data_IF_036197654831
#
_entry.id   IF_036197654831
#
_cell.length_a   1.000
_cell.length_b   1.000
_cell.length_c   1.000
_cell.angle_alpha   90.00
_cell.angle_beta   90.00
_cell.angle_gamma   90.00
#
_symmetry.space_group_name_H-M   'P 1'
#
loop_
_entity.id
_entity.type
_entity.pdbx_description
1 polymer ?
#
# COMPACT_ATOMS: atom_id res chain seq x y z
N UNK A 1 -39.76 -70.16 -9.54
CA UNK A 1 -40.80 -69.56 -8.79
C UNK A 1 -40.84 -68.84 -7.70
N UNK A 2 -41.76 -67.46 -7.32
CA UNK A 2 -41.48 -66.98 -6.32
C UNK A 2 -40.43 -65.64 -5.76
N UNK A 3 -40.45 -64.79 -6.40
CA UNK A 3 -39.72 -62.95 -5.66
C UNK A 3 -40.26 -63.05 -3.99
N UNK A 4 -39.26 -62.50 -3.27
CA UNK A 4 -38.92 -61.81 -2.49
C UNK A 4 -38.19 -60.66 -1.92
N UNK A 5 -38.39 -59.44 -2.55
CA UNK A 5 -37.80 -58.42 -2.17
C UNK A 5 -37.43 -57.88 -0.71
N UNK A 6 -36.37 -56.61 -0.57
CA UNK A 6 -36.09 -55.75 0.39
C UNK A 6 -34.85 -56.62 1.21
N UNK A 7 -34.02 -55.54 1.34
CA UNK A 7 -33.95 -53.55 0.74
C UNK A 7 -32.33 -53.43 0.95
N UNK A 8 -31.72 -52.41 -0.27
CA UNK A 8 -30.47 -52.28 0.23
C UNK A 8 -30.18 -50.97 1.13
N UNK A 9 -29.51 -51.06 2.35
CA UNK A 9 -28.84 -49.55 2.82
C UNK A 9 -28.35 -49.27 2.40
N UNK A 10 -28.51 -48.50 2.07
CA UNK A 10 -27.50 -46.89 1.19
C UNK A 10 -27.34 -46.16 2.47
N UNK A 11 -25.91 -46.42 3.11
CA UNK A 11 -25.54 -45.27 3.46
C UNK A 11 -24.68 -44.10 2.66
N UNK A 12 -25.38 -43.25 2.70
CA UNK A 12 -25.14 -42.31 1.99
C UNK A 12 -23.98 -41.38 3.14
N UNK A 13 -22.65 -42.00 2.77
CA UNK A 13 -21.59 -41.04 3.39
C UNK A 13 -21.77 -39.84 2.83
N UNK A 14 -22.64 -39.04 3.55
CA UNK A 14 -22.78 -37.43 3.04
C UNK A 14 -21.56 -36.53 3.30
N UNK A 15 -20.53 -36.69 2.62
CA UNK A 15 -19.34 -36.12 2.57
C UNK A 15 -19.57 -34.79 2.99
N UNK A 16 -19.80 -34.60 4.10
CA UNK A 16 -19.11 -33.17 4.57
C UNK A 16 -17.75 -32.75 4.40
N UNK A 17 -17.68 -32.15 2.64
CA UNK A 17 -16.67 -31.08 2.43
C UNK A 17 -16.27 -30.38 3.60
N UNK A 18 -15.22 -30.06 4.69
CA UNK A 18 -15.20 -29.18 5.29
C UNK A 18 -14.91 -28.38 4.12
N UNK A 19 -15.40 -27.36 4.05
CA UNK A 19 -15.45 -25.93 3.81
C UNK A 19 -13.60 -26.01 3.74
N UNK A 20 -12.94 -25.46 3.11
CA UNK A 20 -11.60 -25.02 3.65
C UNK A 20 -12.17 -23.34 4.44
N UNK A 21 -11.69 -23.24 5.85
CA UNK A 21 -12.04 -22.45 6.37
C UNK A 21 -11.28 -21.11 5.67
N UNK A 22 -12.55 -20.11 4.85
CA UNK A 22 -12.08 -19.62 4.16
C UNK A 22 -11.10 -18.74 4.96
N UNK A 23 -9.71 -18.82 4.57
CA UNK A 23 -9.62 -17.64 5.25
C UNK A 23 -9.78 -16.24 4.98
N UNK A 24 -10.76 -15.58 5.82
CA UNK A 24 -10.56 -14.27 5.79
C UNK A 24 -9.70 -13.33 6.18
N UNK A 25 -8.15 -13.68 5.42
CA UNK A 25 -7.31 -12.62 5.81
C UNK A 25 -8.15 -11.31 5.77
N UNK A 26 -8.43 -10.56 6.97
CA UNK A 26 -8.97 -9.62 7.27
C UNK A 26 -7.85 -8.65 6.96
N UNK A 27 -8.10 -7.49 6.45
CA UNK A 27 -6.99 -6.51 6.21
C UNK A 27 -6.04 -6.40 7.73
N UNK A 28 -4.98 -5.59 7.40
CA UNK A 28 -4.06 -5.50 8.44
C UNK A 28 -4.52 -4.89 9.87
N UNK A 29 -3.77 -4.97 10.66
CA UNK A 29 -3.98 -4.22 12.02
C UNK A 29 -3.12 -2.88 11.57
N UNK A 30 -4.05 -1.10 11.75
CA UNK A 30 -3.82 -0.43 11.63
C UNK A 30 -2.22 -0.01 12.17
N UNK A 31 -1.23 0.73 11.66
CA UNK A 31 -0.25 1.11 12.01
C UNK A 31 -0.35 2.30 13.00
N UNK A 32 0.20 2.07 14.19
CA UNK A 32 0.68 3.06 15.45
C UNK A 32 1.69 3.22 15.16
N UNK A 33 2.28 4.51 15.11
CA UNK A 33 4.01 5.12 15.21
C UNK A 33 3.64 6.52 15.64
N UNK A 34 4.86 7.11 16.52
CA UNK A 34 5.15 8.38 16.95
C UNK A 34 5.06 9.03 15.90
N UNK A 35 4.43 9.91 15.43
CA UNK A 35 4.68 11.38 14.24
C UNK A 35 4.82 12.49 14.81
N UNK A 36 5.58 12.98 13.75
CA UNK A 36 5.86 14.63 14.15
C UNK A 36 5.65 15.27 12.95
N UNK A 37 5.94 16.76 13.22
CA UNK A 37 5.76 17.40 11.64
C UNK A 37 6.90 17.35 11.24
N UNK A 38 6.68 17.43 9.59
CA UNK A 38 7.30 17.05 8.59
C UNK A 38 7.99 18.44 8.11
N UNK A 39 9.61 19.08 7.53
CA UNK A 39 9.29 20.38 7.39
C UNK A 39 9.08 20.38 5.56
N UNK A 40 8.56 21.06 5.23
CA UNK A 40 8.64 21.23 3.83
C UNK A 40 10.02 21.30 3.21
N UNK A 41 10.29 20.79 2.04
CA UNK A 41 11.61 20.68 1.58
C UNK A 41 11.37 20.32 0.37
N UNK A 42 12.60 20.91 -0.37
CA UNK A 42 12.92 21.19 -2.27
C UNK A 42 13.37 19.76 -2.88
N UNK A 43 12.57 19.31 -3.84
CA UNK A 43 12.20 18.14 -4.63
C UNK A 43 12.90 17.85 -5.61
N UNK A 44 13.99 16.40 -5.60
CA UNK A 44 14.35 16.51 -6.89
C UNK A 44 13.50 15.70 -7.59
N UNK A 45 12.82 16.00 -8.39
CA UNK A 45 11.77 15.71 -9.15
C UNK A 45 12.33 14.91 -10.46
N UNK A 46 11.73 14.07 -11.41
CA UNK A 46 12.58 13.32 -12.70
C UNK A 46 12.44 14.23 -13.76
N UNK A 47 13.03 14.32 -14.68
CA UNK A 47 13.40 15.13 -16.12
C UNK A 47 11.59 14.95 -16.43
N UNK A 48 11.33 13.99 -16.53
CA UNK A 48 10.25 13.87 -17.02
C UNK A 48 9.17 12.66 -16.52
N UNK A 49 8.09 13.34 -16.28
CA UNK A 49 6.75 12.42 -15.60
C UNK A 49 7.33 10.69 -15.99
N UNK A 50 6.95 9.65 -15.34
CA UNK A 50 7.15 8.41 -15.42
C UNK A 50 5.83 7.65 -15.90
N UNK A 51 5.80 6.68 -16.41
CA UNK A 51 4.41 6.30 -16.57
C UNK A 51 3.73 6.01 -15.30
N UNK A 52 3.96 5.63 -14.17
CA UNK A 52 3.04 5.50 -13.40
C UNK A 52 2.70 6.81 -12.44
N UNK A 53 3.30 8.18 -12.72
CA UNK A 53 3.46 9.40 -12.11
C UNK A 53 1.76 9.81 -12.85
N UNK A 54 1.17 9.35 -14.29
CA UNK A 54 0.06 10.27 -14.64
C UNK A 54 -0.40 8.44 -14.85
N UNK A 55 -0.29 7.34 -15.30
CA UNK A 55 -1.13 6.65 -15.19
C UNK A 55 -1.52 5.49 -14.00
N UNK A 56 -2.36 5.36 -13.59
CA UNK A 56 -3.22 4.43 -12.16
C UNK A 56 -2.82 3.21 -13.05
N UNK A 57 -3.38 2.49 -14.03
CA UNK A 57 -3.09 1.35 -14.64
C UNK A 57 -1.83 1.15 -14.91
N UNK A 58 -0.69 2.05 -14.77
CA UNK A 58 0.82 1.66 -14.95
C UNK A 58 1.10 1.65 -13.26
N UNK A 59 0.85 2.30 -12.92
CA UNK A 59 0.80 2.35 -11.19
C UNK A 59 0.84 0.72 -10.89
N UNK A 60 -0.43 0.68 -10.94
CA UNK A 60 -1.02 -0.80 -10.34
C UNK A 60 -0.42 -1.69 -10.86
N UNK A 61 0.33 -1.78 -12.30
CA UNK A 61 1.25 -2.70 -12.73
C UNK A 61 2.25 -2.99 -12.17
N UNK A 62 3.11 -1.97 -12.18
CA UNK A 62 4.28 -1.63 -11.15
C UNK A 62 4.52 -2.70 -10.41
N UNK A 63 3.47 -1.51 -9.17
CA UNK A 63 3.50 -2.23 -7.85
C UNK A 63 3.30 -3.78 -7.75
N UNK A 64 2.39 -4.23 -8.56
CA UNK A 64 2.06 -5.77 -8.51
C UNK A 64 3.25 -6.34 -9.05
N UNK A 65 4.56 -6.11 -9.93
CA UNK A 65 5.50 -6.59 -10.48
C UNK A 65 6.87 -6.50 -9.20
N UNK A 66 6.23 -5.43 -8.09
CA UNK A 66 6.84 -5.62 -6.94
C UNK A 66 6.56 -6.21 -5.97
N UNK A 67 5.55 -7.13 -5.57
CA UNK A 67 5.00 -7.82 -5.15
C UNK A 67 3.58 -7.19 -3.89
N UNK A 68 3.35 -6.10 -4.36
CA UNK A 68 2.78 -4.70 -3.51
C UNK A 68 3.67 -4.09 -2.82
N UNK A 69 4.60 -3.37 -3.03
CA UNK A 69 5.49 -2.80 -2.14
C UNK A 69 5.70 -1.72 -3.30
N UNK A 70 5.54 -0.41 -2.32
CA UNK A 70 5.16 0.77 -2.45
C UNK A 70 6.02 1.32 -1.66
N UNK A 71 5.95 2.86 -1.79
CA UNK A 71 6.78 4.08 -0.45
C UNK A 71 5.63 4.98 -0.60
N UNK A 72 4.44 5.62 -0.43
CA UNK A 72 3.36 6.15 0.03
C UNK A 72 3.81 7.08 0.61
N UNK A 73 4.42 8.73 0.38
CA UNK A 73 4.69 9.81 0.90
C UNK A 73 3.15 10.45 1.14
N UNK A 74 3.28 11.35 2.13
CA UNK A 74 2.07 12.02 2.49
C UNK A 74 2.17 13.69 2.11
N UNK A 75 1.61 14.33 2.11
CA UNK A 75 1.16 15.55 2.21
C UNK A 75 -0.03 16.69 2.89
N UNK A 76 0.22 17.68 2.97
CA UNK A 76 -0.98 18.42 3.83
C UNK A 76 -2.04 18.41 2.74
N UNK A 77 -3.68 18.38 3.13
CA UNK A 77 -4.59 18.26 2.72
C UNK A 77 -4.77 19.23 1.34
N UNK A 78 -4.49 20.18 1.96
CA UNK A 78 -4.45 21.59 0.76
C UNK A 78 -3.37 22.08 -0.10
N UNK A 79 -2.35 21.25 0.34
CA UNK A 79 -0.56 21.51 -0.78
C UNK A 79 -1.11 20.92 -1.83
N UNK A 80 -0.15 21.51 -2.93
CA UNK A 80 -0.03 21.29 -3.98
C UNK A 80 0.72 19.98 -4.05
N UNK A 81 1.09 18.68 -4.73
CA UNK A 81 2.37 17.92 -4.91
C UNK A 81 3.36 18.09 -5.73
N UNK A 82 4.28 17.32 -4.94
CA UNK A 82 5.43 17.89 -5.06
C UNK A 82 5.79 17.52 -6.60
N UNK A 83 5.48 16.27 -6.79
CA UNK A 83 5.92 15.98 -8.50
C UNK A 83 5.32 17.11 -8.99
N UNK A 84 4.48 18.01 -9.39
CA UNK A 84 4.30 18.98 -9.95
C UNK A 84 4.64 20.37 -9.37
N UNK A 85 5.25 20.90 -8.13
CA UNK A 85 5.90 22.13 -7.86
C UNK A 85 7.40 21.95 -7.82
N UNK A 86 8.07 20.42 -7.55
CA UNK A 86 9.30 20.94 -7.26
C UNK A 86 10.02 20.45 -5.73
N UNK A 87 8.41 20.66 -5.17
CA UNK A 87 8.58 21.29 -3.71
C UNK A 87 7.48 20.23 -2.50
N UNK A 88 7.62 19.89 -1.50
CA UNK A 88 6.29 19.47 -0.61
C UNK A 88 6.28 20.61 0.17
N UNK A 89 5.19 20.42 0.41
CA UNK A 89 5.20 21.72 1.60
C UNK A 89 5.56 21.17 3.33
N UNK A 90 5.64 21.46 4.29
CA UNK A 90 5.65 20.78 5.54
C UNK A 90 4.70 20.06 5.73
N UNK A 91 4.35 19.43 6.26
CA UNK A 91 3.21 18.09 6.54
C UNK A 91 2.95 18.12 7.88
N UNK A 92 1.72 18.56 8.36
CA UNK A 92 1.83 18.47 9.81
C UNK A 92 1.42 16.94 10.22
N UNK A 93 2.00 16.02 11.76
CA UNK A 93 1.77 15.10 12.26
C UNK A 93 -0.05 14.56 12.20
N UNK A 94 -0.63 15.34 12.24
CA UNK A 94 -2.36 14.83 12.24
C UNK A 94 -2.71 14.18 10.66
N UNK A 95 -2.13 15.24 9.40
CA UNK A 95 -2.13 14.62 8.21
C UNK A 95 -1.39 13.07 8.11
N UNK A 96 -0.25 13.02 8.45
CA UNK A 96 0.10 12.06 8.75
C UNK A 96 -0.54 10.74 9.47
N UNK A 97 -0.56 10.85 10.85
CA UNK A 97 -2.10 10.51 11.42
C UNK A 97 -2.96 9.69 10.47
N UNK A 98 -3.83 10.55 10.08
CA UNK A 98 -4.79 10.42 8.24
C UNK A 98 -4.75 9.50 7.28
N UNK A 99 -3.42 9.55 7.18
CA UNK A 99 -2.20 8.91 6.20
C UNK A 99 -2.73 7.41 6.73
N UNK A 100 -2.18 7.06 7.46
CA UNK A 100 -2.59 5.88 8.15
C UNK A 100 -3.73 5.44 8.35
N UNK A 101 -4.74 6.66 8.82
CA UNK A 101 -6.18 5.51 9.04
C UNK A 101 -6.59 5.06 7.29
N UNK A 102 -6.32 6.15 6.70
CA UNK A 102 -6.59 6.08 5.09
C UNK A 102 -5.76 4.65 4.61
N UNK A 103 -4.57 4.26 5.33
CA UNK A 103 -4.10 3.09 4.06
C UNK A 103 -4.41 1.84 4.32
N UNK A 104 -5.22 2.08 6.33
CA UNK A 104 -5.86 0.96 7.08
C UNK A 104 -6.92 0.75 6.10
N UNK A 105 -8.05 2.14 5.86
CA UNK A 105 -9.03 1.75 5.12
C UNK A 105 -9.28 0.91 4.04
N UNK A 106 -7.76 0.97 3.13
CA UNK A 106 -7.44 0.24 1.85
C UNK A 106 -6.94 -0.89 1.80
N UNK A 107 -6.71 -1.71 3.60
CA UNK A 107 -6.01 -3.17 3.56
C UNK A 107 -4.73 -2.73 3.21
N UNK A 108 -3.98 -1.50 3.36
CA UNK A 108 -2.59 -1.23 2.81
C UNK A 108 -2.38 -1.87 4.17
N UNK A 109 -0.71 -2.52 4.23
CA UNK A 109 0.32 -3.12 5.10
C UNK A 109 1.16 -1.97 5.28
N UNK A 110 1.43 -1.26 6.51
CA UNK A 110 2.22 -0.29 6.52
C UNK A 110 3.31 -1.38 7.18
N UNK A 111 4.68 -1.01 6.66
CA UNK A 111 5.96 -2.49 7.17
C UNK A 111 6.69 -1.11 7.24
N UNK A 112 7.16 -0.40 7.29
CA UNK A 112 7.91 0.80 8.28
C UNK A 112 7.53 2.57 8.03
N UNK A 113 7.86 3.12 8.78
CA UNK A 113 7.66 4.32 8.70
C UNK A 113 8.82 5.68 8.99
N UNK A 114 9.05 6.11 7.43
CA UNK A 114 10.04 6.97 7.66
C UNK A 114 9.75 8.80 8.05
N UNK A 115 9.82 8.79 9.33
CA UNK A 115 9.67 10.24 9.88
C UNK A 115 10.04 11.25 9.33
N UNK A 116 11.14 11.03 8.96
CA UNK A 116 12.00 12.24 8.45
C UNK A 116 11.85 12.83 6.99
N UNK A 117 10.95 12.37 6.28
CA UNK A 117 9.82 12.85 4.96
C UNK A 117 9.08 12.44 5.16
N UNK A 118 8.46 11.72 6.28
CA UNK A 118 6.60 11.49 6.19
C UNK A 118 6.15 10.42 4.83
N UNK A 119 6.60 9.85 5.14
CA UNK A 119 6.13 8.14 4.01
C UNK A 119 6.54 7.22 4.38
N UNK A 120 5.44 6.41 4.25
CA UNK A 120 5.42 5.18 5.02
C UNK A 120 6.10 4.01 3.85
N UNK A 121 6.79 3.01 4.09
CA UNK A 121 6.64 1.67 3.58
C UNK A 121 5.42 0.74 3.39
N UNK A 122 5.43 0.61 2.07
CA UNK A 122 3.98 -0.32 2.25
C UNK A 122 4.09 -1.71 1.51
N UNK A 123 2.90 -2.12 1.90
CA UNK A 123 2.54 -3.62 0.74
C UNK A 123 1.13 -3.30 0.33
N UNK A 124 0.27 -3.34 -0.66
CA UNK A 124 -0.60 -2.99 -1.27
C UNK A 124 -1.30 -3.61 -1.68
N UNK A 125 -2.73 -4.15 -1.21
CA UNK A 125 -2.97 -5.08 -2.45
C UNK A 125 -3.98 -4.72 -3.45
N UNK A 126 -3.92 -5.47 -4.57
CA UNK A 126 -4.95 -5.31 -5.96
C UNK A 126 -5.90 -3.98 -5.43
N UNK A 127 -5.85 -3.37 -6.33
CA UNK A 127 -6.78 -2.03 -6.47
C UNK A 127 -6.61 -0.80 -5.54
N UNK A 128 -5.71 -1.39 -4.33
CA UNK A 128 -5.19 0.12 -3.21
C UNK A 128 -4.31 1.25 -4.00
N UNK A 129 -3.35 1.16 -4.83
CA UNK A 129 -2.66 1.88 -5.60
C UNK A 129 -3.55 2.95 -6.04
N UNK A 130 -4.62 2.23 -7.22
CA UNK A 130 -5.76 3.31 -7.84
C UNK A 130 -6.77 3.82 -7.25
N UNK A 131 -7.17 3.46 -5.98
CA UNK A 131 -8.21 3.91 -5.24
C UNK A 131 -7.40 4.81 -4.46
N UNK A 132 -6.21 4.83 -3.77
CA UNK A 132 -5.83 6.01 -2.85
C UNK A 132 -4.77 7.04 -3.47
N UNK A 133 -4.52 7.14 -5.26
CA UNK A 133 -3.50 7.75 -5.67
C UNK A 133 -3.94 9.04 -5.34
N UNK A 134 -5.40 9.51 -5.85
CA UNK A 134 -5.87 10.88 -6.27
C UNK A 134 -6.13 11.30 -4.72
N UNK A 135 -6.31 10.49 -3.64
CA UNK A 135 -6.57 11.12 -2.13
C UNK A 135 -5.58 12.48 -2.03
N UNK A 136 -6.31 13.85 -0.92
CA UNK A 136 -5.51 14.71 -0.63
C UNK A 136 -4.15 14.58 0.21
N UNK A 137 -4.28 13.30 0.69
CA UNK A 137 -3.13 13.26 1.86
C UNK A 137 -1.85 12.78 1.31
N UNK A 138 -2.31 11.94 0.54
CA UNK A 138 -1.21 11.31 -0.88
C UNK A 138 -0.64 12.35 -1.73
N UNK A 139 1.39 12.48 -1.47
CA UNK A 139 1.55 13.03 -2.71
C UNK A 139 1.81 12.13 -3.50
N UNK A 140 2.34 11.25 -3.61
CA UNK A 140 2.90 10.47 -4.28
C UNK A 140 2.79 8.82 -3.96
N UNK A 141 2.59 7.57 -4.61
CA UNK A 141 3.27 6.42 -4.67
C UNK A 141 4.59 6.49 -5.78
N UNK A 142 5.71 5.90 -5.56
CA UNK A 142 6.70 5.41 -5.75
C UNK A 142 6.65 3.86 -5.58
N UNK A 143 6.57 3.17 -6.47
CA UNK A 143 6.99 1.75 -6.78
C UNK A 143 8.16 1.54 -6.18
N UNK A 144 8.69 0.41 -5.31
CA UNK A 144 9.90 0.28 -5.00
C UNK A 144 11.14 0.04 -5.84
N UNK A 145 12.01 1.13 -6.11
CA UNK A 145 13.04 1.57 -6.93
C UNK A 145 14.19 1.07 -5.89
N UNK A 146 14.78 0.15 -5.51
CA UNK A 146 16.08 0.28 -4.59
C UNK A 146 16.77 1.03 -5.29
N UNK A 147 17.53 1.97 -4.22
CA UNK A 147 18.61 2.84 -4.85
C UNK A 147 17.62 4.25 -5.13
N UNK A 148 16.56 4.74 -5.31
CA UNK A 148 15.73 5.77 -6.20
C UNK A 148 14.43 6.33 -5.24
N UNK A 149 14.45 6.14 -4.15
CA UNK A 149 13.08 6.77 -2.90
C UNK A 149 13.28 8.45 -3.88
N UNK A 150 12.55 9.10 -3.86
CA UNK A 150 12.58 10.87 -4.62
C UNK A 150 12.28 11.34 -2.80
N UNK A 151 12.71 12.37 -2.96
CA UNK A 151 13.70 13.14 -1.63
C UNK A 151 14.14 12.45 -0.79
N UNK A 152 14.77 11.49 -0.71
CA UNK A 152 15.91 10.91 -0.02
C UNK A 152 17.69 11.39 -0.89
N UNK A 153 18.02 12.15 0.18
CA UNK A 153 19.14 12.47 -0.08
C UNK A 153 20.10 11.40 -0.25
N UNK A 154 21.49 11.46 -0.99
CA UNK A 154 22.41 10.05 -0.89
C UNK A 154 22.38 9.21 0.03
N UNK A 155 22.62 9.83 1.15
CA UNK A 155 22.76 9.66 2.70
C UNK A 155 21.33 8.43 3.22
N UNK A 156 20.43 8.35 2.64
CA UNK A 156 19.29 8.14 2.46
C UNK A 156 19.58 6.33 1.98
N UNK A 157 19.65 6.67 0.98
CA UNK A 157 19.82 5.20 -0.34
C UNK A 157 21.40 4.43 0.32
N UNK A 158 22.02 5.15 1.29
CA UNK A 158 23.56 4.09 1.49
C UNK A 158 22.77 3.59 2.90
N UNK A 159 21.98 4.06 3.87
CA UNK A 159 21.30 3.80 5.04
C UNK A 159 19.74 2.60 4.97
N UNK A 160 19.48 2.01 3.59
CA UNK A 160 18.59 1.69 3.80
C UNK A 160 19.10 0.31 3.04
N UNK A 161 20.31 0.84 1.87
CA UNK A 161 20.60 -0.78 1.26
C UNK A 161 22.21 -1.45 2.09
N UNK A 162 22.13 -1.41 3.46
CA UNK A 162 23.00 -1.81 4.52
C UNK A 162 22.01 -2.88 5.45
N UNK A 163 20.98 -2.56 5.22
CA UNK A 163 19.45 -3.24 5.84
C UNK A 163 19.60 -4.70 5.40
#
# INVERSE_FOLDING_TARGET
MRFTTAGVVIFAVVGACADPEAATEGCPSQFVAHVQDVPGVAMDVPPEPRPWDTSATALEQVIAQQDGHAVVAFKAPDSARALKTGRRAAVPASAIEQGFDLLAAHCVAVLDYWGLIGAAHVRMPPGAPTAIRDNDLVDYIEPRQWESVQGSGRAFSETVAAR
#
